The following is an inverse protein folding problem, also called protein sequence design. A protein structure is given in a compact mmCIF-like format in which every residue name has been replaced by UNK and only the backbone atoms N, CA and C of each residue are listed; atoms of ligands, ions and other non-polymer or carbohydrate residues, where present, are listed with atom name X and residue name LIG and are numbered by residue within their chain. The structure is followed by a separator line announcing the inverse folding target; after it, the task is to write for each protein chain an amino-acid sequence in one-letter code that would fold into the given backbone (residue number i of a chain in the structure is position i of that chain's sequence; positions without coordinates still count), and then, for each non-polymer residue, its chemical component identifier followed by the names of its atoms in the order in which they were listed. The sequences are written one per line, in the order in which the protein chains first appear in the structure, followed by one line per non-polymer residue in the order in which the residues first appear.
data_IF_872334220149
#
_entry.id   IF_872334220149
#
_cell.length_a   1.000
_cell.length_b   1.000
_cell.length_c   1.000
_cell.angle_alpha   90.00
_cell.angle_beta   90.00
_cell.angle_gamma   90.00
#
_symmetry.space_group_name_H-M   'P 1'
#
loop_
_entity.id
_entity.type
_entity.pdbx_description
1 polymer ?
#
# COMPACT_ATOMS: atom_id res chain seq x y z
N UNK A 1 16.44 8.52 -8.19
CA UNK A 1 16.01 7.84 -7.29
C UNK A 1 14.56 7.50 -7.21
N UNK A 2 13.93 5.77 -7.42
CA UNK A 2 12.72 5.36 -8.56
C UNK A 2 11.53 5.45 -7.31
N UNK A 3 10.63 6.96 -7.90
CA UNK A 3 9.27 6.25 -7.92
C UNK A 3 8.94 6.07 -9.07
N UNK A 4 8.77 4.52 -9.78
CA UNK A 4 8.28 4.65 -11.28
C UNK A 4 7.70 3.36 -11.18
N UNK A 5 6.51 2.66 -11.63
CA UNK A 5 5.96 1.88 -11.77
C UNK A 5 5.25 1.10 -10.15
N UNK A 6 4.73 1.13 -9.74
CA UNK A 6 2.93 0.68 -9.39
C UNK A 6 2.18 1.28 -10.62
N UNK A 7 2.29 -0.32 -11.80
CA UNK A 7 1.56 -0.29 -12.66
C UNK A 7 0.61 -2.11 -11.32
N UNK A 8 -0.41 -2.23 -12.00
CA UNK A 8 -0.88 -3.09 -11.43
C UNK A 8 0.06 -4.44 -11.37
N UNK A 9 0.57 -4.52 -10.03
CA UNK A 9 1.23 -5.69 -9.45
C UNK A 9 0.89 -7.11 -10.11
N UNK A 10 0.98 -7.24 -11.46
CA UNK A 10 1.50 -8.65 -12.08
C UNK A 10 2.16 -9.59 -10.99
N UNK A 11 1.84 -10.04 -10.29
CA UNK A 11 1.96 -10.74 -9.27
C UNK A 11 3.02 -11.67 -9.84
N UNK A 12 4.44 -11.57 -10.50
CA UNK A 12 5.32 -12.35 -10.59
C UNK A 12 5.54 -12.83 -11.93
N UNK A 13 6.15 -12.54 -12.96
CA UNK A 13 6.81 -13.07 -14.32
C UNK A 13 7.86 -14.52 -13.81
N UNK A 14 7.32 -15.28 -12.68
CA UNK A 14 8.12 -16.95 -12.62
C UNK A 14 7.21 -16.89 -13.81
N UNK A 15 8.27 -18.50 -13.94
CA UNK A 15 7.23 -19.47 -14.92
C UNK A 15 6.07 -19.64 -14.21
N UNK A 16 4.88 -20.02 -14.66
CA UNK A 16 3.91 -20.52 -13.51
C UNK A 16 3.89 -21.97 -13.37
N UNK A 17 5.19 -22.85 -13.80
CA UNK A 17 5.59 -24.02 -13.39
C UNK A 17 6.21 -24.62 -12.61
N UNK A 18 7.77 -23.32 -12.47
CA UNK A 18 8.48 -23.19 -11.68
C UNK A 18 7.98 -23.29 -10.02
N UNK A 19 8.54 -24.55 -9.04
CA UNK A 19 8.38 -25.14 -8.11
C UNK A 19 8.55 -24.24 -7.19
N UNK A 20 8.09 -23.09 -6.31
CA UNK A 20 8.52 -22.25 -5.33
C UNK A 20 9.79 -23.21 -3.91
N UNK A 21 10.87 -23.06 -3.92
CA UNK A 21 11.48 -24.04 -2.80
C UNK A 21 12.04 -22.37 -1.61
N UNK A 22 11.17 -22.88 -0.44
CA UNK A 22 11.02 -21.86 0.27
C UNK A 22 11.75 -22.64 1.73
N UNK A 23 12.91 -21.71 2.48
CA UNK A 23 13.53 -22.34 3.71
C UNK A 23 12.73 -21.36 4.90
N UNK A 24 12.68 -21.99 5.59
CA UNK A 24 11.94 -20.91 6.86
C UNK A 24 12.85 -21.96 7.79
N UNK A 25 13.69 -22.53 7.91
CA UNK A 25 14.35 -23.44 8.93
C UNK A 25 15.61 -24.27 8.44
N UNK A 26 16.54 -23.63 7.61
CA UNK A 26 17.79 -24.88 6.72
C UNK A 26 17.84 -25.89 7.83
N UNK A 27 17.77 -25.80 8.73
CA UNK A 27 18.24 -27.50 9.87
C UNK A 27 16.78 -28.14 10.24
N UNK A 28 15.58 -27.62 9.63
CA UNK A 28 14.14 -28.39 9.66
C UNK A 28 14.07 -29.86 9.10
N UNK A 29 13.63 -30.68 9.73
CA UNK A 29 13.39 -31.78 9.36
C UNK A 29 12.22 -32.13 9.12
N UNK A 30 11.30 -31.16 8.54
CA UNK A 30 10.28 -31.14 7.93
C UNK A 30 9.75 -30.48 6.76
N UNK A 31 9.86 -31.07 5.70
CA UNK A 31 9.35 -30.29 4.05
C UNK A 31 7.37 -30.62 3.73
N UNK A 32 7.46 -29.47 3.86
CA UNK A 32 5.63 -29.28 3.35
C UNK A 32 5.71 -29.35 1.48
N UNK A 33 5.45 -30.09 1.05
CA UNK A 33 4.90 -29.80 -0.15
C UNK A 33 3.67 -29.39 -0.40
N UNK A 34 3.51 -27.75 -1.40
CA UNK A 34 2.50 -28.02 -1.59
C UNK A 34 1.89 -28.13 -3.01
N UNK A 35 0.59 -28.76 -3.18
CA UNK A 35 0.14 -29.07 -4.49
C UNK A 35 -1.26 -28.65 -4.85
N UNK A 36 -1.36 -28.51 -6.10
CA UNK A 36 -3.19 -28.00 -6.49
C UNK A 36 -3.71 -28.94 -7.31
N UNK A 37 -4.79 -29.42 -7.31
CA UNK A 37 -5.50 -30.24 -8.80
C UNK A 37 -6.59 -29.68 -9.42
N UNK A 38 -6.27 -28.01 -9.32
CA UNK A 38 -7.39 -27.29 -10.00
C UNK A 38 -7.84 -28.00 -11.45
N UNK A 39 -9.01 -27.10 -11.74
CA UNK A 39 -8.83 -27.60 -13.53
C UNK A 39 -8.21 -26.54 -14.24
N UNK A 40 -7.46 -26.03 -14.09
CA UNK A 40 -6.49 -25.52 -15.17
C UNK A 40 -5.14 -26.41 -14.73
N UNK A 41 -4.97 -26.94 -14.32
CA UNK A 41 -3.80 -28.52 -13.92
C UNK A 41 -4.36 -29.17 -15.27
N UNK A 42 -3.35 -29.49 -16.36
CA UNK A 42 -3.17 -30.41 -17.34
C UNK A 42 -3.45 -31.60 -16.51
N UNK A 43 -4.88 -32.69 -16.63
CA UNK A 43 -4.48 -34.33 -16.53
C UNK A 43 -3.59 -35.01 -16.71
N UNK A 44 -2.43 -34.52 -17.55
CA UNK A 44 -1.28 -35.93 -16.83
C UNK A 44 -0.66 -35.20 -16.16
N UNK A 45 -0.22 -34.03 -15.70
CA UNK A 45 0.41 -33.36 -14.26
C UNK A 45 0.66 -34.54 -12.77
N UNK A 46 1.68 -34.73 -12.89
CA UNK A 46 1.79 -35.65 -11.64
C UNK A 46 2.79 -35.14 -10.83
N UNK A 47 3.41 -35.52 -9.44
CA UNK A 47 4.33 -35.26 -9.03
C UNK A 47 4.74 -36.47 -8.10
N UNK A 48 6.01 -36.54 -7.30
CA UNK A 48 6.56 -37.36 -6.61
C UNK A 48 6.20 -36.75 -5.44
N UNK A 49 5.39 -37.59 -4.49
CA UNK A 49 4.87 -37.12 -3.11
C UNK A 49 5.97 -37.69 -2.29
N UNK A 50 6.02 -37.09 -1.43
CA UNK A 50 6.57 -37.34 0.06
C UNK A 50 6.31 -38.02 0.67
N UNK A 51 5.24 -39.64 0.02
CA UNK A 51 5.29 -41.19 0.28
C UNK A 51 6.22 -41.72 -0.59
N UNK A 52 6.76 -40.73 -1.77
CA UNK A 52 7.36 -41.27 -2.79
C UNK A 52 6.14 -42.44 -3.98
N UNK A 53 5.16 -41.95 -3.79
CA UNK A 53 3.77 -42.60 -5.11
C UNK A 53 3.75 -41.24 -5.73
N UNK A 54 3.66 -41.43 -6.90
CA UNK A 54 2.90 -40.66 -7.92
C UNK A 54 1.63 -39.99 -7.98
N UNK A 55 1.55 -38.57 -7.56
CA UNK A 55 0.32 -38.21 -7.25
C UNK A 55 -0.04 -37.25 -8.73
N UNK A 56 -1.08 -37.22 -9.01
CA UNK A 56 -1.67 -36.33 -9.55
C UNK A 56 -1.90 -35.00 -9.19
N UNK A 57 -1.27 -33.88 -9.87
CA UNK A 57 -1.63 -32.58 -9.47
C UNK A 57 -0.25 -31.31 -9.66
N UNK A 58 0.29 -30.78 -9.69
CA UNK A 58 0.91 -29.63 -9.60
C UNK A 58 1.43 -29.04 -8.58
N UNK A 59 2.88 -29.49 -8.32
CA UNK A 59 3.52 -29.06 -7.15
C UNK A 59 3.48 -27.78 -7.45
N UNK A 60 3.88 -26.92 -6.57
CA UNK A 60 3.51 -25.30 -6.63
C UNK A 60 4.58 -25.08 -5.85
N UNK A 61 4.55 -25.54 -4.01
CA UNK A 61 5.93 -24.81 -3.45
C UNK A 61 6.46 -25.95 -2.55
N UNK A 62 7.78 -26.13 -2.02
CA UNK A 62 8.24 -27.00 -1.22
C UNK A 62 9.24 -26.21 -0.27
N UNK A 63 8.30 -26.61 1.26
CA UNK A 63 8.71 -25.58 2.40
C UNK A 63 9.38 -26.05 2.91
N UNK A 64 11.02 -25.69 3.58
CA UNK A 64 11.64 -26.45 4.32
C UNK A 64 11.45 -26.01 6.02
N UNK A 65 10.56 -26.42 6.99
CA UNK A 65 10.25 -25.79 8.22
C UNK A 65 11.08 -27.12 9.31
N UNK A 66 10.96 -26.41 10.61
CA UNK A 66 11.22 -27.77 11.65
C UNK A 66 9.62 -27.78 12.28
N UNK A 67 10.18 -29.30 12.27
CA UNK A 67 9.17 -30.47 12.39
C UNK A 67 8.64 -30.00 13.80
N UNK A 68 9.47 -29.85 15.22
CA UNK A 68 8.87 -29.55 16.34
C UNK A 68 7.81 -28.53 16.79
N UNK A 69 8.24 -26.97 16.18
CA UNK A 69 7.95 -25.58 16.11
C UNK A 69 6.43 -26.66 15.28
N UNK A 70 6.54 -26.77 14.27
CA UNK A 70 5.06 -26.54 13.14
C UNK A 70 4.08 -27.70 14.42
N UNK A 71 4.77 -28.73 14.82
CA UNK A 71 3.67 -29.65 15.46
C UNK A 71 3.15 -29.06 17.14
N UNK A 72 4.00 -28.35 17.39
CA UNK A 72 3.40 -27.50 18.80
C UNK A 72 2.47 -26.37 18.34
N UNK A 73 2.37 -25.68 17.60
CA UNK A 73 1.41 -24.95 16.85
C UNK A 73 0.57 -25.02 15.88
N UNK A 74 0.45 -26.36 15.68
CA UNK A 74 -0.97 -26.91 14.44
C UNK A 74 -0.99 -28.73 15.08
N UNK A 75 -2.49 -28.69 15.33
CA UNK A 75 -3.40 -29.63 15.83
C UNK A 75 -3.29 -30.21 14.49
N UNK A 76 -3.69 -30.02 13.50
CA UNK A 76 -3.91 -30.70 11.48
C UNK A 76 -2.06 -31.56 12.02
N UNK A 77 -1.37 -30.71 11.37
CA UNK A 77 -0.05 -31.23 11.13
C UNK A 77 0.22 -32.42 12.36
N UNK A 78 -0.28 -32.20 13.57
CA UNK A 78 0.15 -33.20 14.79
C UNK A 78 -0.97 -34.69 13.92
N UNK A 79 -1.96 -33.96 13.82
CA UNK A 79 -2.97 -35.68 13.55
C UNK A 79 -2.44 -36.56 12.49
N UNK A 80 -2.11 -35.76 11.38
CA UNK A 80 -1.90 -35.94 10.33
C UNK A 80 -0.21 -36.62 10.00
N UNK A 81 0.49 -36.25 11.23
CA UNK A 81 1.69 -37.17 11.37
C UNK A 81 1.04 -38.40 12.16
N UNK A 82 0.32 -38.29 12.73
CA UNK A 82 0.01 -39.34 13.44
C UNK A 82 -1.12 -40.68 12.71
N UNK A 83 -1.96 -40.07 11.70
CA UNK A 83 -2.17 -41.15 10.53
C UNK A 83 -1.02 -41.64 9.96
N UNK A 84 -0.25 -41.25 9.71
CA UNK A 84 1.34 -41.20 9.15
C UNK A 84 1.77 -42.68 9.76
N UNK A 85 1.95 -42.51 11.01
CA UNK A 85 2.97 -43.25 11.91
C UNK A 85 1.93 -44.96 12.22
N UNK A 86 0.67 -44.37 11.82
CA UNK A 86 -0.67 -45.54 12.49
C UNK A 86 -0.40 -46.33 11.38
N UNK A 87 -0.58 -45.46 9.84
CA UNK A 87 -0.23 -46.49 8.64
C UNK A 87 1.39 -46.88 8.11
N UNK A 88 2.17 -47.13 9.25
CA UNK A 88 3.86 -47.27 8.96
C UNK A 88 3.88 -48.67 9.91
N UNK A 89 2.52 -49.18 10.55
CA UNK A 89 2.46 -49.80 11.12
C UNK A 89 3.48 -50.04 13.01
N UNK A 90 3.50 -48.56 12.79
CA UNK A 90 4.11 -47.98 14.34
C UNK A 90 6.18 -48.23 14.18
N UNK A 91 6.17 -48.30 13.03
CA UNK A 91 7.91 -48.30 13.04
C UNK A 91 8.11 -46.76 13.12
N UNK A 92 9.15 -46.34 13.46
CA UNK A 92 9.41 -44.98 13.48
C UNK A 92 9.55 -44.11 12.37
N UNK A 93 8.71 -42.66 12.97
CA UNK A 93 8.81 -41.79 11.69
C UNK A 93 10.41 -41.31 11.26
N UNK A 94 10.71 -41.17 10.09
CA UNK A 94 12.13 -40.93 9.62
C UNK A 94 12.59 -39.20 10.17
N UNK A 95 13.70 -39.40 10.33
CA UNK A 95 14.20 -38.01 10.60
C UNK A 95 14.07 -36.89 10.07
N UNK A 96 14.20 -37.09 8.43
CA UNK A 96 13.83 -35.78 7.57
C UNK A 96 12.22 -36.70 7.04
N UNK A 97 11.27 -35.88 7.03
CA UNK A 97 9.93 -36.28 6.80
C UNK A 97 9.40 -35.07 5.96
N UNK A 98 8.44 -35.90 4.67
CA UNK A 98 7.59 -34.92 3.54
C UNK A 98 6.46 -34.85 3.52
N UNK A 99 5.22 -33.67 3.53
CA UNK A 99 4.09 -33.93 3.89
C UNK A 99 4.00 -33.40 2.59
N UNK A 100 2.56 -33.89 2.18
CA UNK A 100 1.99 -33.17 0.86
C UNK A 100 0.71 -32.98 1.20
N UNK A 101 0.59 -31.24 0.99
CA UNK A 101 -1.02 -30.37 1.51
C UNK A 101 -1.70 -30.22 0.00
N UNK A 102 -2.74 -29.80 0.05
CA UNK A 102 -3.59 -29.74 -1.17
C UNK A 102 -3.64 -28.04 -0.65
N UNK A 103 -2.78 -26.79 -1.40
CA UNK A 103 -3.45 -25.78 -1.18
C UNK A 103 -2.79 -24.95 -2.08
N UNK A 104 -3.86 -23.83 -2.90
CA UNK A 104 -3.55 -23.05 -4.00
C UNK A 104 -2.43 -21.65 -3.47
N UNK A 105 -2.52 -21.25 -2.39
CA UNK A 105 -2.36 -20.12 -0.97
C UNK A 105 -0.95 -20.66 -0.90
N UNK A 106 0.08 -20.75 -1.40
CA UNK A 106 1.59 -20.75 -0.88
C UNK A 106 1.86 -19.89 0.58
N UNK A 107 1.92 -18.13 -0.24
CA UNK A 107 2.27 -17.08 0.72
C UNK A 107 1.39 -17.03 1.73
N UNK A 108 0.16 -17.81 1.48
CA UNK A 108 -0.54 -17.75 2.95
C UNK A 108 -0.07 -18.81 4.35
N UNK A 109 0.29 -19.85 4.06
CA UNK A 109 0.68 -20.58 4.33
C UNK A 109 2.44 -20.63 4.53
N UNK A 110 3.43 -19.58 4.09
CA UNK A 110 4.38 -19.27 3.98
C UNK A 110 3.97 -18.12 5.04
N UNK A 111 3.47 -17.59 5.07
CA UNK A 111 3.39 -16.30 6.44
C UNK A 111 3.22 -17.46 7.56
N UNK A 112 2.15 -18.02 7.37
CA UNK A 112 2.10 -18.83 9.43
C UNK A 112 3.22 -19.69 9.50
N UNK A 113 4.17 -20.31 8.57
CA UNK A 113 5.32 -20.99 8.64
C UNK A 113 6.27 -19.96 8.99
N UNK A 114 6.27 -18.80 8.66
CA UNK A 114 7.36 -17.69 9.61
C UNK A 114 6.69 -17.17 10.67
N UNK A 115 5.53 -17.08 10.72
CA UNK A 115 5.25 -16.54 11.92
C UNK A 115 4.92 -16.98 13.38
N UNK A 116 5.11 -18.76 12.90
CA UNK A 116 5.25 -19.26 14.67
C UNK A 116 6.99 -19.76 14.45
N UNK A 117 7.92 -19.34 13.58
CA UNK A 117 9.11 -19.90 13.88
C UNK A 117 9.62 -18.43 14.21
N UNK A 118 10.30 -18.35 15.63
CA UNK A 118 10.80 -17.10 16.53
C UNK A 118 11.91 -16.79 15.19
N UNK A 119 12.84 -17.59 14.98
CA UNK A 119 14.39 -17.35 14.41
C UNK A 119 13.96 -17.14 12.87
N UNK A 120 13.00 -17.35 12.10
CA UNK A 120 13.03 -17.11 10.80
C UNK A 120 12.42 -15.53 10.56
N UNK A 121 12.91 -14.82 9.67
CA UNK A 121 12.67 -13.89 9.78
C UNK A 121 12.06 -13.28 8.62
N UNK A 122 10.04 -12.72 9.18
CA UNK A 122 9.83 -12.01 8.12
C UNK A 122 10.34 -11.11 7.56
N UNK A 123 9.72 -11.62 6.27
CA UNK A 123 10.54 -10.96 4.55
C UNK A 123 9.47 -9.76 4.59
N UNK A 124 9.92 -8.49 3.85
CA UNK A 124 9.07 -7.43 3.66
C UNK A 124 7.49 -8.00 2.83
N UNK A 125 7.95 -8.33 1.81
CA UNK A 125 7.25 -9.68 0.62
C UNK A 125 5.79 -9.71 1.58
N UNK A 126 5.93 -10.81 2.64
CA UNK A 126 4.60 -10.69 3.31
C UNK A 126 3.97 -9.71 4.37
N UNK A 127 4.82 -7.95 4.18
CA UNK A 127 4.22 -7.18 4.80
C UNK A 127 3.14 -6.31 3.69
N UNK A 128 3.43 -7.05 2.22
CA UNK A 128 2.76 -6.60 1.10
C UNK A 128 1.62 -7.32 -0.20
N UNK A 129 1.39 -7.99 0.89
CA UNK A 129 0.47 -9.33 0.53
C UNK A 129 -0.63 -8.43 0.14
N UNK A 130 -1.52 -9.04 -0.45
CA UNK A 130 -3.10 -8.69 -1.18
C UNK A 130 -3.99 -8.72 0.18
N UNK A 131 -5.05 -8.22 -0.18
CA UNK A 131 -6.33 -8.09 1.01
C UNK A 131 -6.82 -10.21 0.82
N UNK A 132 -7.02 -10.20 -0.49
CA UNK A 132 -7.33 -11.36 -0.68
C UNK A 132 -6.51 -12.56 -0.11
N UNK A 133 -5.13 -12.51 -0.07
CA UNK A 133 -4.31 -13.23 0.20
C UNK A 133 -4.06 -13.21 2.02
N UNK A 134 -4.24 -12.30 2.96
CA UNK A 134 -5.28 -12.11 4.15
C UNK A 134 -6.45 -12.96 4.05
N UNK A 135 -7.50 -12.98 3.54
CA UNK A 135 -8.40 -13.74 3.55
C UNK A 135 -7.96 -15.01 3.36
N UNK A 136 -6.98 -15.37 2.37
CA UNK A 136 -6.81 -17.01 2.34
C UNK A 136 -5.71 -17.47 3.33
N UNK A 137 -4.94 -16.28 4.03
CA UNK A 137 -4.43 -16.99 5.38
C UNK A 137 -5.10 -17.19 6.79
N UNK A 138 -6.44 -16.08 6.58
CA UNK A 138 -7.63 -16.92 7.94
C UNK A 138 -8.28 -18.21 7.79
N UNK A 139 -8.29 -18.27 5.68
CA UNK A 139 -8.93 -19.66 6.06
C UNK A 139 -7.97 -20.60 6.06
N UNK A 140 -6.82 -20.30 5.93
CA UNK A 140 -5.60 -21.09 5.71
C UNK A 140 -5.29 -22.23 7.91
N UNK A 141 -5.08 -20.74 8.54
CA UNK A 141 -5.57 -20.87 9.68
C UNK A 141 -6.47 -21.79 10.46
N UNK A 142 -7.71 -21.92 9.83
CA UNK A 142 -8.73 -22.40 10.08
C UNK A 142 -8.27 -24.01 9.59
N UNK A 143 -7.95 -24.12 7.98
CA UNK A 143 -7.64 -25.04 7.62
C UNK A 143 -6.66 -26.47 8.10
N UNK A 144 -5.30 -25.40 8.65
CA UNK A 144 -4.23 -25.92 9.41
C UNK A 144 -4.53 -26.07 11.10
N UNK A 145 -5.40 -25.53 11.33
CA UNK A 145 -5.34 -25.06 13.28
C UNK A 145 -4.06 -24.27 13.66
N UNK A 146 -3.86 -23.62 12.49
CA UNK A 146 -3.06 -22.21 13.72
C UNK A 146 -4.16 -21.03 14.19
N UNK A 147 -3.73 -20.77 15.48
CA UNK A 147 -3.74 -20.01 16.72
C UNK A 147 -3.76 -18.34 15.67
N UNK A 148 -4.70 -18.19 15.66
CA UNK A 148 -4.44 -16.52 15.05
C UNK A 148 -3.80 -15.26 15.92
N UNK A 149 -4.01 -15.51 17.30
CA UNK A 149 -3.29 -14.68 18.31
C UNK A 149 -1.52 -14.54 17.81
N UNK A 150 -0.86 -15.70 16.90
CA UNK A 150 0.41 -15.28 16.55
C UNK A 150 0.64 -14.33 15.58
N UNK A 151 -0.49 -14.15 14.42
CA UNK A 151 -0.42 -12.71 13.35
C UNK A 151 -0.92 -11.65 14.03
N UNK A 152 -1.21 -11.38 15.59
CA UNK A 152 -1.70 -10.33 15.77
C UNK A 152 -0.56 -9.06 15.66
N UNK A 153 0.92 -8.70 15.78
CA UNK A 153 1.47 -8.43 15.73
C UNK A 153 1.37 -8.09 14.29
N UNK A 154 2.20 -9.02 13.39
CA UNK A 154 2.26 -8.95 12.10
C UNK A 154 1.05 -8.50 11.22
N UNK A 155 -0.52 -8.66 11.73
CA UNK A 155 -1.32 -7.81 11.29
C UNK A 155 -1.76 -6.67 11.35
N UNK A 156 -1.09 -5.85 12.71
CA UNK A 156 -1.26 -4.59 13.14
C UNK A 156 -0.38 -3.92 12.13
N UNK A 157 0.90 -3.90 11.95
CA UNK A 157 1.82 -3.81 10.80
C UNK A 157 1.09 -3.76 9.54
N UNK A 158 0.84 -4.95 9.73
CA UNK A 158 0.09 -5.09 7.33
C UNK A 158 -0.91 -3.98 7.45
N UNK A 159 -1.97 -3.81 8.55
CA UNK A 159 -3.23 -3.07 8.48
C UNK A 159 -2.83 -1.60 8.45
N UNK A 160 -1.85 -1.46 8.64
CA UNK A 160 -1.28 0.52 8.86
C UNK A 160 -0.48 0.33 7.23
N UNK A 161 0.18 -0.18 6.62
CA UNK A 161 0.12 -0.27 5.19
C UNK A 161 -0.38 0.17 4.59
N UNK A 162 -1.42 -1.37 4.18
CA UNK A 162 -2.10 -1.49 3.32
C UNK A 162 -3.14 -0.31 3.68
N UNK A 163 -3.60 0.28 4.63
CA UNK A 163 -4.65 1.45 4.58
C UNK A 163 -3.75 2.73 4.19
N UNK A 164 -2.86 2.86 4.40
CA UNK A 164 -2.08 3.96 4.10
C UNK A 164 -2.11 3.92 2.27
N UNK A 165 -1.83 2.78 1.58
CA UNK A 165 -1.21 2.03 0.49
C UNK A 165 -2.66 2.71 -0.39
N UNK A 166 -4.15 2.17 0.07
CA UNK A 166 -5.37 2.30 -0.24
C UNK A 166 -5.94 3.24 -0.21
N UNK A 167 -5.60 4.18 0.80
CA UNK A 167 -5.80 5.69 0.67
C UNK A 167 -5.24 6.59 -0.17
N UNK A 168 -3.61 6.21 -0.23
CA UNK A 168 -3.12 7.12 -0.83
C UNK A 168 -3.49 6.41 -2.61
N UNK A 169 -3.50 5.37 -2.92
CA UNK A 169 -3.76 5.08 -4.54
C UNK A 169 -5.73 5.65 -4.53
N UNK A 170 -6.20 5.28 -3.70
CA UNK A 170 -7.78 6.70 -4.17
C UNK A 170 -7.57 7.84 -4.07
N UNK A 171 -6.41 8.30 -3.40
CA UNK A 171 -6.45 10.46 -3.12
C UNK A 171 -5.88 9.97 -4.73
N UNK A 172 -4.99 9.71 -5.61
CA UNK A 172 -4.26 9.80 -6.80
C UNK A 172 -5.34 9.15 -7.90
N UNK A 173 -5.92 8.14 -7.76
CA UNK A 173 -6.09 7.57 -8.79
C UNK A 173 -7.95 7.65 -9.13
N UNK A 174 -8.27 8.26 -7.92
CA UNK A 174 -10.48 8.01 -8.31
C UNK A 174 -10.40 9.60 -8.78
N UNK A 175 -11.02 9.61 -9.93
CA UNK A 175 -11.77 10.81 -10.75
C UNK A 175 -12.40 11.27 -9.91
N UNK A 176 -12.94 12.54 -9.43
CA UNK A 176 -14.12 13.50 -9.13
C UNK A 176 -13.35 13.55 -7.74
N UNK A 177 -14.86 13.73 -6.85
CA UNK A 177 -14.98 13.65 -5.37
C UNK A 177 -14.83 12.11 -5.01
N UNK A 178 -14.39 11.99 -3.28
CA UNK A 178 -14.12 10.74 -2.54
C UNK A 178 -15.39 10.76 -2.19
N UNK A 179 -16.04 9.70 -2.56
CA UNK A 179 -18.29 9.63 -1.67
C UNK A 179 -18.04 8.02 -1.49
N UNK A 180 -19.09 7.71 -0.58
CA UNK A 180 -19.08 6.26 -0.15
C UNK A 180 -20.00 5.51 -0.91
N UNK A 181 -20.30 4.30 -1.26
CA UNK A 181 -21.42 3.89 -1.78
C UNK A 181 -21.52 2.49 -1.04
N UNK A 182 -22.44 2.42 -0.25
CA UNK A 182 -22.43 1.26 0.99
C UNK A 182 -23.55 0.15 -0.02
N UNK A 183 -22.85 -1.04 -1.07
CA UNK A 183 -23.34 -1.96 -1.60
C UNK A 183 -24.50 -3.21 -1.05
N UNK A 184 -23.91 -2.67 0.11
CA UNK A 184 -24.68 -3.82 1.40
C UNK A 184 -25.92 -3.60 1.68
N UNK A 185 -26.62 -4.27 2.67
CA UNK A 185 -27.89 -4.39 3.24
C UNK A 185 -27.62 -3.99 4.63
N UNK A 186 -26.23 -3.75 4.93
CA UNK A 186 -25.89 -3.49 6.29
C UNK A 186 -25.45 -1.83 6.48
N UNK A 187 -26.25 -1.14 6.32
CA UNK A 187 -26.10 0.18 6.79
C UNK A 187 -25.54 0.70 7.83
N UNK A 188 -25.07 -0.28 8.67
CA UNK A 188 -24.39 0.19 9.56
C UNK A 188 -22.28 0.04 9.30
N UNK A 189 -22.18 -0.39 8.17
CA UNK A 189 -21.17 -0.72 7.72
C UNK A 189 -20.54 0.50 7.25
N UNK A 190 -19.97 1.51 7.29
CA UNK A 190 -19.85 2.45 6.99
C UNK A 190 -18.05 3.04 7.16
N UNK A 191 -18.04 3.50 5.87
CA UNK A 191 -16.37 4.17 6.74
C UNK A 191 -16.60 5.56 7.26
N UNK A 192 -15.87 5.90 8.61
CA UNK A 192 -15.80 6.55 9.27
C UNK A 192 -15.94 7.96 8.22
N UNK A 193 -16.93 9.03 8.51
CA UNK A 193 -17.08 10.00 7.63
C UNK A 193 -15.55 11.15 7.23
N UNK A 194 -15.02 10.92 8.83
CA UNK A 194 -13.79 12.03 8.74
C UNK A 194 -12.75 11.35 8.00
N UNK A 195 -12.66 10.26 7.92
CA UNK A 195 -11.52 9.38 6.30
C UNK A 195 -11.89 9.91 5.17
N UNK A 196 -13.47 10.04 4.96
CA UNK A 196 -14.14 10.46 3.30
C UNK A 196 -13.37 11.78 3.03
N UNK A 197 -13.72 12.58 4.31
CA UNK A 197 -12.90 13.91 4.44
C UNK A 197 -11.28 14.27 4.53
N UNK A 198 -10.93 13.67 5.26
CA UNK A 198 -9.33 13.27 5.08
C UNK A 198 -8.57 13.26 4.14
N UNK A 199 -9.35 12.41 3.19
CA UNK A 199 -9.42 12.37 1.86
C UNK A 199 -9.43 13.10 0.83
N UNK A 200 -10.53 13.92 0.46
CA UNK A 200 -10.95 15.13 0.05
C UNK A 200 -10.11 16.44 0.13
N UNK A 201 -9.81 15.92 1.48
CA UNK A 201 -8.67 17.00 1.65
C UNK A 201 -7.24 17.05 1.01
N UNK A 202 -6.80 15.85 1.21
CA UNK A 202 -5.50 15.57 1.08
C UNK A 202 -5.38 15.94 -0.90
N UNK A 203 -6.96 15.26 -1.64
CA UNK A 203 -6.75 15.49 -2.79
C UNK A 203 -6.75 16.95 -3.52
N UNK A 204 -7.74 18.00 -2.53
CA UNK A 204 -7.94 19.68 -2.53
C UNK A 204 -6.01 20.34 -2.64
N UNK A 205 -5.17 19.26 -1.54
CA UNK A 205 -3.84 20.47 -1.27
C UNK A 205 -3.20 19.72 -2.68
N UNK A 206 -3.28 18.69 -3.03
CA UNK A 206 -2.44 18.06 -4.03
C UNK A 206 -3.07 19.03 -5.49
N UNK A 207 -4.72 19.16 -5.57
CA UNK A 207 -4.75 20.39 -6.43
C UNK A 207 -4.22 21.90 -6.71
N UNK A 208 -4.23 21.76 -5.02
CA UNK A 208 -3.57 23.20 -4.94
C UNK A 208 -2.20 23.78 -5.16
N UNK A 209 -1.10 22.05 -5.42
CA UNK A 209 0.71 22.41 -5.52
C UNK A 209 0.25 22.38 -6.85
N UNK A 210 -0.26 21.87 -7.70
CA UNK A 210 -0.28 21.91 -9.20
C UNK A 210 -0.85 23.10 -9.33
N UNK A 211 -1.60 24.11 -9.10
CA UNK A 211 -1.68 25.34 -9.12
C UNK A 211 -0.91 26.25 -8.98
N UNK A 212 -0.13 26.07 -8.01
CA UNK A 212 0.93 26.78 -7.56
C UNK A 212 2.31 26.45 -8.32
N UNK A 213 2.19 25.18 -9.12
CA UNK A 213 3.89 24.87 -9.05
C UNK A 213 3.44 25.50 -10.98
N UNK A 214 2.54 25.44 -11.75
CA UNK A 214 2.37 25.80 -12.46
C UNK A 214 2.06 27.28 -13.10
N UNK A 215 1.41 27.99 -12.58
CA UNK A 215 1.21 29.53 -12.62
C UNK A 215 2.54 30.33 -12.55
N UNK A 216 3.94 30.57 -11.73
CA UNK A 216 5.02 31.06 -11.69
C UNK A 216 5.01 31.49 -13.02
N UNK A 217 5.30 30.46 -14.37
CA UNK A 217 6.23 31.07 -15.35
C UNK A 217 4.71 32.23 -15.88
N UNK A 218 3.46 32.27 -15.87
CA UNK A 218 2.49 32.87 -16.37
C UNK A 218 2.84 34.25 -15.22
N UNK A 219 2.94 34.30 -14.83
CA UNK A 219 3.34 35.94 -13.90
C UNK A 219 4.77 36.09 -14.24
N UNK A 220 5.85 35.16 -14.31
CA UNK A 220 6.78 35.55 -15.43
C UNK A 220 6.87 36.35 -16.74
N UNK A 221 5.96 35.95 -17.32
CA UNK A 221 5.91 36.37 -18.27
C UNK A 221 4.94 37.91 -18.48
N UNK A 222 3.61 37.84 -17.94
CA UNK A 222 3.02 39.20 -17.08
C UNK A 222 4.49 40.06 -16.33
N UNK A 223 4.90 40.10 -16.01
CA UNK A 223 6.60 40.80 -15.47
C UNK A 223 7.19 41.14 -16.65
N UNK A 224 7.61 40.46 -17.61
CA UNK A 224 8.50 40.56 -18.32
C UNK A 224 8.51 41.86 -18.78
N UNK A 225 9.79 41.90 -19.46
CA UNK A 225 10.17 43.62 -19.96
C UNK A 225 10.60 43.16 -21.76
N UNK A 226 10.64 41.88 -22.10
CA UNK A 226 11.37 41.05 -23.32
C UNK A 226 9.91 41.74 -23.99
N UNK A 227 9.54 41.89 -25.89
CA UNK A 227 8.89 41.83 -26.26
C UNK A 227 8.03 41.07 -26.93
N UNK A 228 8.95 39.79 -26.37
CA UNK A 228 8.05 38.61 -26.52
C UNK A 228 7.00 37.85 -25.43
N UNK A 229 6.85 38.54 -24.68
CA UNK A 229 6.24 37.79 -23.57
C UNK A 229 4.99 37.75 -23.88
N UNK A 230 4.16 38.68 -24.61
CA UNK A 230 3.30 38.05 -24.97
C UNK A 230 3.20 36.79 -25.72
N UNK A 231 3.61 36.30 -26.34
CA UNK A 231 3.71 35.23 -27.73
C UNK A 231 4.22 34.37 -26.46
N UNK A 232 5.21 34.40 -25.95
CA UNK A 232 5.85 33.36 -24.62
C UNK A 232 4.77 32.88 -23.67
N UNK A 233 3.94 33.73 -23.04
CA UNK A 233 2.90 32.98 -22.18
C UNK A 233 1.58 32.03 -22.80
N UNK A 234 1.58 33.02 -24.35
CA UNK A 234 0.55 32.36 -25.01
C UNK A 234 0.89 31.03 -25.64
N UNK A 235 2.09 31.12 -25.75
CA UNK A 235 2.93 29.23 -25.99
C UNK A 235 2.59 28.59 -25.04
N UNK A 236 2.97 28.95 -23.95
CA UNK A 236 3.28 28.26 -22.61
C UNK A 236 1.82 27.55 -22.19
N UNK A 237 0.83 28.33 -22.24
CA UNK A 237 -0.50 28.47 -22.42
C UNK A 237 -1.42 27.31 -23.52
N UNK A 238 -0.76 27.50 -24.35
CA UNK A 238 -1.06 26.67 -25.51
C UNK A 238 -0.43 25.04 -25.37
N UNK A 239 1.09 25.30 -25.06
CA UNK A 239 1.55 23.92 -24.63
C UNK A 239 0.74 23.32 -23.12
N UNK A 240 0.53 23.59 -22.19
CA UNK A 240 -0.41 23.35 -20.86
C UNK A 240 -1.76 22.18 -22.11
N UNK A 241 -2.35 23.05 -22.80
CA UNK A 241 -3.44 22.90 -23.35
C UNK A 241 -3.52 21.75 -24.61
N UNK A 242 -2.31 21.90 -25.09
CA UNK A 242 -1.86 20.71 -26.02
C UNK A 242 -1.66 19.36 -25.13
N UNK A 243 -1.48 19.63 -23.64
CA UNK A 243 -0.79 17.85 -22.81
C UNK A 243 -2.57 17.11 -22.47
N UNK A 244 -3.21 18.23 -22.93
CA UNK A 244 -4.86 17.88 -22.75
C UNK A 244 -4.88 17.91 -20.80
N UNK A 245 -4.19 18.48 -19.96
CA UNK A 245 -4.07 18.78 -18.59
C UNK A 245 -4.92 19.92 -18.17
N UNK A 246 -4.66 21.46 -19.24
CA UNK A 246 -5.58 22.26 -18.82
C UNK A 246 -6.96 22.66 -19.69
N UNK A 247 -7.68 23.01 -19.25
CA UNK A 247 -7.73 24.47 -18.02
C UNK A 247 -7.61 23.25 -16.74
N UNK A 248 -7.17 23.48 -15.60
CA UNK A 248 -6.77 22.37 -14.37
C UNK A 248 -8.16 22.53 -13.60
N UNK A 249 -9.23 23.42 -13.32
CA UNK A 249 -10.55 23.60 -12.68
C UNK A 249 -11.36 22.52 -13.59
N UNK A 250 -11.08 22.71 -15.07
CA UNK A 250 -12.35 21.85 -15.66
C UNK A 250 -11.85 20.16 -15.97
N UNK A 251 -10.72 20.13 -15.68
CA UNK A 251 -10.23 18.99 -15.92
C UNK A 251 -10.33 18.08 -14.87
N UNK A 252 -10.66 18.63 -13.88
CA UNK A 252 -10.18 18.43 -12.05
C UNK A 252 -11.52 17.94 -11.12
N UNK A 253 -12.89 18.83 -11.90
CA UNK A 253 -14.40 19.19 -11.63
C UNK A 253 -15.42 19.04 -13.01
N UNK A 254 -16.44 18.30 -12.05
CA UNK A 254 -17.66 17.72 -12.93
C UNK A 254 -17.89 16.44 -13.18
N UNK A 255 -18.20 15.76 -14.04
CA UNK A 255 -18.68 14.45 -14.50
C UNK A 255 -17.89 14.18 -15.31
N UNK A 256 -16.77 14.66 -15.74
CA UNK A 256 -15.69 14.24 -16.54
C UNK A 256 -14.51 14.42 -16.39
N UNK A 257 -14.89 14.66 -14.72
CA UNK A 257 -13.35 15.22 -13.73
C UNK A 257 -12.42 13.81 -14.25
N UNK A 258 -10.69 13.99 -14.31
CA UNK A 258 -10.10 12.63 -14.57
C UNK A 258 -9.25 13.32 -13.06
N UNK A 259 -8.48 12.03 -12.79
CA UNK A 259 -8.13 11.73 -11.88
C UNK A 259 -6.50 12.55 -11.50
N UNK A 260 -6.00 12.74 -10.46
CA UNK A 260 -5.13 13.31 -10.15
C UNK A 260 -4.14 12.93 -11.21
N UNK A 261 -3.89 11.57 -10.94
CA UNK A 261 -2.32 10.83 -11.65
C UNK A 261 -2.88 10.77 -13.06
N UNK A 262 -4.06 10.74 -13.70
CA UNK A 262 -4.04 10.95 -15.11
C UNK A 262 -3.47 11.98 -15.30
N UNK A 263 -3.96 13.40 -14.80
CA UNK A 263 -3.35 14.89 -14.68
C UNK A 263 -1.83 14.76 -14.89
N UNK A 264 -1.47 14.25 -14.27
CA UNK A 264 0.16 14.24 -14.16
C UNK A 264 0.85 13.56 -14.94
N UNK A 265 0.02 12.60 -16.07
CA UNK A 265 0.69 11.76 -16.54
C UNK A 265 0.40 12.45 -18.20
N UNK A 266 -0.74 12.99 -17.94
CA UNK A 266 -1.21 14.20 -18.79
C UNK A 266 -0.07 15.37 -19.16
N UNK A 267 0.02 15.62 -18.04
CA UNK A 267 1.26 17.03 -18.21
C UNK A 267 2.51 16.49 -18.35
N UNK A 268 2.94 15.06 -18.22
CA UNK A 268 4.38 14.68 -18.88
C UNK A 268 4.49 14.64 -20.23
N UNK A 269 3.20 14.74 -20.86
CA UNK A 269 3.44 15.27 -22.37
C UNK A 269 3.35 17.00 -23.23
N UNK A 270 4.02 17.38 -21.89
CA UNK A 270 4.11 19.14 -21.95
C UNK A 270 5.57 19.43 -22.70
N UNK A 271 5.10 19.78 -24.12
CA UNK A 271 6.21 20.68 -25.53
C UNK A 271 5.91 22.38 -25.35
N UNK A 272 6.63 23.10 -25.03
CA UNK A 272 6.79 24.09 -25.53
C UNK A 272 7.73 24.76 -26.44
N UNK A 273 7.47 25.39 -27.44
CA UNK A 273 8.24 26.15 -28.29
C UNK A 273 8.10 27.04 -28.04
N UNK A 274 9.82 27.65 -27.54
CA UNK A 274 9.88 29.32 -27.58
C UNK A 274 10.05 30.09 -28.73
N UNK A 275 9.20 31.14 -28.82
CA UNK A 275 8.88 32.21 -29.59
C UNK A 275 9.95 32.99 -29.97
N UNK A 276 11.19 33.02 -29.23
CA UNK A 276 12.44 33.38 -29.68
C UNK A 276 13.16 32.62 -27.92
N UNK A 277 14.42 32.20 -29.29
CA UNK A 277 15.65 31.71 -28.56
C UNK A 277 16.37 32.23 -28.18
N UNK A 278 16.73 33.53 -28.27
CA UNK A 278 17.50 34.17 -27.89
C UNK A 278 17.07 34.89 -26.31
N UNK A 279 15.75 35.28 -26.08
CA UNK A 279 15.33 35.60 -24.81
C UNK A 279 15.58 34.70 -23.74
N UNK A 280 15.99 35.00 -22.58
CA UNK A 280 16.44 34.06 -21.48
C UNK A 280 14.91 33.40 -20.63
N UNK A 281 13.90 34.45 -20.75
CA UNK A 281 12.63 34.36 -20.56
C UNK A 281 11.78 33.06 -20.97
N UNK A 282 11.63 33.63 -22.41
CA UNK A 282 10.86 33.07 -23.19
C UNK A 282 11.38 31.66 -23.76
N UNK A 283 12.93 31.95 -23.63
CA UNK A 283 13.48 30.30 -24.12
C UNK A 283 13.67 29.22 -23.08
N UNK A 284 13.48 29.62 -21.45
CA UNK A 284 13.54 28.88 -20.64
C UNK A 284 12.89 27.13 -20.70
N UNK A 285 13.26 26.40 -20.60
CA UNK A 285 13.20 25.11 -20.75
C UNK A 285 11.64 24.30 -19.39
N UNK A 286 11.12 25.18 -19.36
CA UNK A 286 9.56 25.15 -18.65
C UNK A 286 8.71 23.55 -18.38
N UNK A 287 9.55 22.90 -19.16
CA UNK A 287 9.24 21.16 -19.03
C UNK A 287 10.39 20.71 -17.91
N UNK A 288 11.68 20.92 -17.63
CA UNK A 288 12.75 20.63 -17.11
C UNK A 288 12.52 21.50 -15.51
N UNK A 289 12.17 22.71 -15.58
CA UNK A 289 12.66 23.83 -14.67
C UNK A 289 10.74 23.69 -13.97
N UNK A 290 10.04 23.68 -14.65
CA UNK A 290 8.61 23.95 -13.91
C UNK A 290 7.69 22.67 -13.71
N UNK A 291 7.31 22.19 -15.49
CA UNK A 291 6.46 20.80 -15.25
C UNK A 291 6.88 19.42 -14.43
N UNK A 292 8.05 18.87 -14.57
CA UNK A 292 8.99 17.54 -14.16
C UNK A 292 8.93 18.14 -12.57
N UNK A 293 9.49 18.98 -12.16
CA UNK A 293 9.13 19.47 -10.98
C UNK A 293 8.34 19.20 -9.68
N UNK A 294 7.06 20.01 -10.68
CA UNK A 294 5.78 19.86 -10.52
C UNK A 294 5.04 18.63 -10.16
N UNK A 295 5.32 17.91 -11.05
CA UNK A 295 5.03 16.45 -11.25
C UNK A 295 5.85 15.42 -10.15
N UNK A 296 6.66 15.50 -9.87
CA UNK A 296 7.48 15.02 -8.67
C UNK A 296 7.07 15.39 -7.61
N UNK A 297 6.87 16.43 -7.19
CA UNK A 297 6.49 17.20 -5.61
C UNK A 297 5.52 16.64 -5.62
N UNK A 298 4.02 16.59 -6.67
CA UNK A 298 2.91 15.82 -6.06
C UNK A 298 2.83 14.80 -6.14
N UNK A 299 3.67 13.95 -6.85
CA UNK A 299 3.53 11.84 -6.50
C UNK A 299 4.23 12.05 -5.27
N UNK A 300 4.98 12.79 -4.73
CA UNK A 300 6.00 12.33 -3.38
C UNK A 300 5.35 13.32 -2.35
N UNK A 301 3.89 13.74 -2.28
CA UNK A 301 3.36 14.71 -1.65
C UNK A 301 2.46 14.49 -0.41
N UNK A 302 2.06 12.70 -0.32
CA UNK A 302 0.79 12.45 0.26
C UNK A 302 0.90 10.99 0.12
N UNK A 303 1.62 10.58 1.18
CA UNK A 303 1.78 8.88 1.44
C UNK A 303 0.24 8.08 1.71
N UNK A 304 -0.55 8.75 1.91
CA UNK A 304 -1.81 7.66 2.47
C UNK A 304 -2.29 8.59 3.57
N UNK A 305 -3.59 8.03 4.43
CA UNK A 305 -3.98 8.42 5.34
C UNK A 305 -2.84 7.30 6.59
N UNK A 306 -2.50 7.67 7.60
CA UNK A 306 -1.84 6.86 8.64
C UNK A 306 -3.04 6.43 9.87
N UNK A 307 -3.08 5.44 10.14
CA UNK A 307 -3.59 4.75 11.36
C UNK A 307 -3.52 5.04 12.65
N UNK A 308 -1.90 5.66 13.16
CA UNK A 308 -1.50 5.97 13.76
C UNK A 308 -2.17 7.55 14.34
N UNK A 309 -2.19 8.29 13.38
CA UNK A 309 -2.00 9.24 13.43
C UNK A 309 -3.83 9.90 13.28
N UNK A 310 -4.42 8.74 13.49
CA UNK A 310 -6.12 8.97 12.88
C UNK A 310 -6.40 8.55 14.30
N UNK A 311 -5.86 7.49 15.56
CA UNK A 311 -5.93 6.94 16.86
C UNK A 311 -5.84 7.69 17.71
N UNK A 312 -4.34 7.91 17.52
CA UNK A 312 -3.35 9.09 18.37
C UNK A 312 -3.37 10.60 18.19
N UNK A 313 -4.31 11.18 17.78
CA UNK A 313 -3.81 12.53 17.48
C UNK A 313 -3.80 13.44 18.59
N UNK A 314 -3.56 12.71 19.84
CA UNK A 314 -3.13 13.84 20.65
C UNK A 314 -1.55 12.95 21.18
N UNK A 315 -1.22 12.14 20.88
CA UNK A 315 0.43 12.03 21.04
C UNK A 315 1.68 12.96 20.82
N UNK A 316 0.77 14.37 20.29
CA UNK A 316 1.72 15.60 19.77
C UNK A 316 0.47 17.05 19.93
N UNK A 317 0.61 17.03 21.56
CA UNK A 317 -0.12 17.91 21.76
C UNK A 317 -0.14 19.39 21.24
N UNK A 318 0.02 19.95 20.18
CA UNK A 318 0.70 20.96 19.46
C UNK A 318 0.14 20.96 18.49
N UNK A 319 -0.71 22.52 18.94
CA UNK A 319 -1.16 23.20 17.25
C UNK A 319 -0.25 22.92 16.23
N UNK A 320 0.03 22.96 15.23
CA UNK A 320 0.92 23.09 14.02
C UNK A 320 1.95 24.27 14.53
N UNK A 321 1.30 25.14 15.27
CA UNK A 321 2.37 26.83 15.22
C UNK A 321 3.29 26.40 16.47
N UNK A 322 2.92 24.99 17.44
CA UNK A 322 3.72 24.97 18.99
C UNK A 322 4.44 23.26 18.46
N UNK A 323 4.78 22.98 17.14
CA UNK A 323 5.64 21.91 17.25
C UNK A 323 7.34 22.13 17.24
N UNK A 324 7.92 22.09 18.74
CA UNK A 324 9.33 22.78 19.12
C UNK A 324 9.69 21.74 17.33
N UNK A 325 10.67 23.59 17.94
CA UNK A 325 11.45 23.35 16.82
C UNK A 325 13.11 22.51 17.57
N UNK A 326 12.98 21.62 17.36
CA UNK A 326 14.53 20.89 17.90
C UNK A 326 15.02 20.73 16.54
N UNK A 327 15.52 21.62 16.25
CA UNK A 327 17.05 22.19 15.55
C UNK A 327 16.96 21.25 14.27
N UNK A 328 16.50 20.52 14.07
CA UNK A 328 16.68 19.24 12.96
C UNK A 328 15.63 18.74 12.07
N UNK A 329 14.43 19.60 11.87
CA UNK A 329 13.51 19.43 10.96
C UNK A 329 11.88 18.60 11.67
N UNK A 330 10.63 19.07 11.07
CA UNK A 330 9.92 18.11 11.63
C UNK A 330 9.96 16.39 11.48
N UNK A 331 9.75 16.18 12.11
CA UNK A 331 9.38 14.34 12.05
C UNK A 331 8.15 14.15 12.73
N UNK A 332 7.21 14.22 11.00
CA UNK A 332 6.13 14.10 11.28
C UNK A 332 5.34 12.66 11.31
N UNK A 333 5.81 11.27 10.97
CA UNK A 333 6.05 9.94 11.09
C UNK A 333 6.40 9.40 12.35
N UNK A 334 7.23 10.04 13.09
CA UNK A 334 7.54 10.02 14.53
C UNK A 334 6.53 9.09 15.52
N UNK A 335 6.78 7.70 15.82
CA UNK A 335 6.06 6.98 16.69
C UNK A 335 4.93 6.00 15.78
N UNK A 336 4.60 6.15 13.87
CA UNK A 336 4.15 5.64 13.26
C UNK A 336 4.77 4.17 12.75
N UNK A 337 3.86 3.65 12.40
CA UNK A 337 4.45 2.26 11.70
C UNK A 337 4.33 2.07 10.10
N UNK A 338 4.46 3.77 9.65
CA UNK A 338 5.05 4.28 8.33
C UNK A 338 5.24 5.27 8.05
N UNK A 339 6.38 5.41 7.49
CA UNK A 339 7.09 6.35 7.17
C UNK A 339 6.40 7.54 6.06
N UNK A 340 5.97 8.58 6.73
CA UNK A 340 5.40 9.91 5.72
C UNK A 340 5.51 11.15 6.71
N UNK A 341 5.31 12.02 5.40
CA UNK A 341 5.33 13.42 5.60
C UNK A 341 4.39 14.21 6.51
N UNK A 342 4.43 15.71 6.10
CA UNK A 342 3.64 16.75 6.83
C UNK A 342 1.76 16.34 6.51
N UNK A 343 1.85 16.25 4.63
CA UNK A 343 0.79 16.00 4.47
C UNK A 343 -0.24 15.00 4.36
N UNK A 344 0.36 14.09 5.07
CA UNK A 344 0.12 12.41 5.58
C UNK A 344 -0.79 12.77 6.99
N UNK A 345 0.34 13.19 7.52
CA UNK A 345 0.18 13.90 9.26
C UNK A 345 -0.92 14.69 9.35
N UNK A 346 -1.39 15.37 8.46
CA UNK A 346 -1.93 16.87 8.39
C UNK A 346 -3.51 16.01 8.20
N UNK A 347 -4.06 15.35 7.09
CA UNK A 347 -4.61 14.96 6.63
C UNK A 347 -5.61 13.64 7.80
N UNK A 348 -4.38 13.02 8.39
CA UNK A 348 -4.74 11.60 9.00
C UNK A 348 -5.67 12.34 10.72
N UNK A 349 -4.78 13.53 10.80
CA UNK A 349 -5.27 14.16 12.10
C UNK A 349 -6.20 15.08 11.85
N UNK A 350 -6.96 15.42 10.61
CA UNK A 350 -8.41 15.79 10.11
C UNK A 350 -9.31 15.08 10.35
N UNK A 351 -9.19 13.70 9.59
CA UNK A 351 -9.76 12.30 9.36
C UNK A 351 -10.46 11.46 11.24
N UNK A 352 -9.52 11.76 12.10
CA UNK A 352 -9.26 11.73 13.55
C UNK A 352 -10.51 12.66 13.94
N UNK A 353 -11.34 13.90 13.55
CA UNK A 353 -11.80 14.76 14.03
C UNK A 353 -13.36 14.53 14.22
N UNK A 354 -13.70 13.19 13.93
CA UNK A 354 -15.54 12.76 14.49
C UNK A 354 -15.10 12.12 15.38
N UNK A 355 -14.08 11.11 15.30
CA UNK A 355 -14.09 10.26 16.57
C UNK A 355 -13.95 11.08 18.19
N UNK A 356 -13.97 11.99 18.06
CA UNK A 356 -13.46 13.16 19.03
C UNK A 356 -14.79 13.41 19.50
N UNK A 357 -15.45 13.57 18.44
CA UNK A 357 -17.07 14.09 19.08
C UNK A 357 -17.93 13.23 19.97
N UNK A 358 -17.69 11.68 19.31
CA UNK A 358 -18.42 10.53 19.97
C UNK A 358 -16.78 10.36 21.94
N UNK A 359 -15.83 10.71 21.73
CA UNK A 359 -15.84 10.48 23.02
C UNK A 359 -16.09 11.08 24.55
N UNK A 360 -16.81 11.08 25.29
CA UNK A 360 -17.33 11.82 26.76
C UNK A 360 -15.93 12.50 26.73
N UNK A 361 -16.18 14.48 26.61
CA UNK A 361 -15.37 15.00 27.55
C UNK A 361 -15.62 14.93 28.86
N UNK A 362 -14.22 14.03 28.85
CA UNK A 362 -13.47 13.77 30.57
C UNK A 362 -13.03 15.07 30.85
N UNK A 363 -14.09 15.55 31.39
CA UNK A 363 -13.73 16.85 32.76
C UNK A 363 -12.32 17.56 32.58
N UNK A 364 -11.71 18.61 31.77
CA UNK A 364 -10.62 19.08 32.28
C UNK A 364 -11.72 20.56 33.04
N UNK A 365 -11.62 20.96 34.75
CA UNK A 365 -11.83 22.37 34.89
C UNK A 365 -11.60 23.04 34.52
N UNK A 366 -12.72 23.87 33.64
CA UNK A 366 -12.45 25.02 33.28
C UNK A 366 -12.12 25.58 34.03
N UNK A 367 -10.58 26.32 34.09
CA UNK A 367 -10.50 27.58 35.01
C UNK A 367 -11.14 28.63 34.59
N UNK A 368 -11.90 28.65 35.10
CA UNK A 368 -12.69 30.48 35.45
C UNK A 368 -11.67 31.44 35.62
N UNK A 369 -10.79 31.59 35.03
CA UNK A 369 -10.31 33.24 35.07
C UNK A 369 -10.74 34.29 36.06
N UNK A 370 -10.82 34.42 37.13
CA UNK A 370 -11.30 35.43 37.72
C UNK A 370 -11.31 36.50 37.38
N UNK A 371 -11.89 37.80 36.96
CA UNK A 371 -11.94 38.96 37.16
C UNK A 371 -13.03 39.56 37.83
#
# INVERSE_FOLDING_TARGET
MAIQQIADVDTSSADPKEVRIIIIDPEGTLTIQMYTTAADVDNSERFISGAGSLTHGRLLASIKASKKIVLENSNYFTEELRKRQLNMRGTKLPEKLTLDIKSEHVTSVELWLRAIHPDATMTDEMYSISIKDVWNTLQASRTYEFKLEVLSDWFDEWDHQAFADVTCRYAYKKAGHCDENNPTPYHNLHLPPGIIAGLNNARTNLKTKIHQALYPPIRGFLSGSCSCKAEGMFAYQMALHKSGAWPLEEKLHGNDAISIRELLDRLGNFEYEAPNQDCELCSTDYKTSTVDPCIKSVLENFDGLCLNCIDYPMNKNIYPDFLPFDGGGKVFDKDCHIDHGQPTWWFSWLASRERRKDQPRNNQPRKRLGY
#
